data_IF_368656467643
#
_entry.id   IF_368656467643
#
_cell.length_a   1.000
_cell.length_b   1.000
_cell.length_c   1.000
_cell.angle_alpha   90.00
_cell.angle_beta   90.00
_cell.angle_gamma   90.00
#
_symmetry.space_group_name_H-M   'P 1'
#
loop_
_entity.id
_entity.type
_entity.pdbx_description
1 polymer ?
#
# COMPACT_ATOMS: atom_id res chain seq x y z
N UNK A 1 -36.11 6.83 44.39
CA UNK A 1 -35.04 5.79 44.04
C UNK A 1 -35.58 4.54 43.46
N UNK A 2 -35.34 5.18 41.58
CA UNK A 2 -35.66 4.26 40.92
C UNK A 2 -34.21 5.01 39.64
N UNK A 3 -33.83 3.30 39.60
CA UNK A 3 -32.49 3.41 39.27
C UNK A 3 -32.79 2.65 37.57
N UNK A 4 -32.78 3.58 36.34
CA UNK A 4 -32.62 3.07 34.86
C UNK A 4 -31.34 2.68 35.21
N UNK A 5 -31.91 1.49 34.51
CA UNK A 5 -30.21 0.59 33.87
C UNK A 5 -30.23 1.02 32.66
N UNK A 6 -28.83 1.33 32.46
CA UNK A 6 -28.62 1.54 31.06
C UNK A 6 -27.73 -0.20 30.99
N UNK A 7 -28.98 -0.06 30.01
CA UNK A 7 -27.77 -1.81 28.82
C UNK A 7 -26.52 -1.28 28.31
N UNK A 8 -25.75 -1.49 29.15
CA UNK A 8 -24.06 -1.96 27.86
C UNK A 8 -24.39 -2.34 26.59
N UNK A 9 -24.70 -2.14 25.39
CA UNK A 9 -25.26 -3.07 24.46
C UNK A 9 -23.41 -4.13 24.48
N UNK A 10 -23.42 -5.27 24.78
CA UNK A 10 -22.23 -6.42 24.17
C UNK A 10 -21.53 -5.90 22.87
N UNK A 11 -20.72 -5.14 22.46
CA UNK A 11 -20.24 -4.95 21.23
C UNK A 11 -20.05 -6.28 20.61
N UNK A 12 -20.75 -6.48 19.27
CA UNK A 12 -20.52 -7.14 18.68
C UNK A 12 -19.28 -7.93 18.30
N UNK A 13 -18.55 -9.01 18.85
CA UNK A 13 -16.91 -9.26 18.90
C UNK A 13 -16.70 -9.88 17.07
N UNK A 14 -15.81 -9.64 16.40
CA UNK A 14 -15.53 -10.41 15.36
C UNK A 14 -15.11 -11.36 15.54
N UNK A 15 -15.41 -12.50 14.66
CA UNK A 15 -14.56 -13.92 14.41
C UNK A 15 -12.75 -13.88 13.95
N UNK A 16 -12.74 -15.30 13.97
CA UNK A 16 -11.06 -15.68 13.51
C UNK A 16 -10.89 -15.88 12.10
N UNK A 17 -12.06 -15.63 11.32
CA UNK A 17 -11.94 -16.55 10.36
C UNK A 17 -12.70 -15.62 8.93
N UNK A 18 -12.25 -15.04 7.69
CA UNK A 18 -12.81 -14.32 7.20
C UNK A 18 -13.25 -15.50 5.66
N UNK A 19 -14.52 -16.30 6.43
CA UNK A 19 -14.89 -17.15 5.46
C UNK A 19 -16.77 -17.17 5.53
N UNK A 20 -17.36 -16.89 4.62
CA UNK A 20 -18.95 -16.66 4.79
C UNK A 20 -19.56 -17.26 4.17
N UNK A 21 -20.14 -18.60 4.50
CA UNK A 21 -21.26 -19.50 3.74
C UNK A 21 -22.60 -18.63 2.55
N UNK A 22 -22.55 -19.13 1.93
CA UNK A 22 -23.70 -18.20 0.87
C UNK A 22 -24.77 -18.70 1.47
N UNK A 23 -25.72 -17.15 1.45
CA UNK A 23 -27.33 -17.20 1.27
C UNK A 23 -27.93 -17.93 0.14
N UNK A 24 -27.06 -18.26 -0.49
CA UNK A 24 -27.86 -18.58 -2.17
C UNK A 24 -26.94 -20.47 -2.52
N UNK A 25 -26.12 -20.93 -1.44
CA UNK A 25 -25.83 -21.92 -2.01
C UNK A 25 -25.39 -22.92 -0.46
N UNK A 26 -24.45 -23.61 -0.32
CA UNK A 26 -23.49 -24.22 0.26
C UNK A 26 -21.99 -23.99 0.52
N UNK A 27 -21.68 -23.34 -0.53
CA UNK A 27 -20.23 -22.68 -0.61
C UNK A 27 -20.00 -21.31 0.14
N UNK A 28 -18.80 -21.52 0.23
CA UNK A 28 -18.29 -20.20 0.14
C UNK A 28 -18.70 -18.77 -0.83
N UNK A 29 -19.47 -17.50 -0.14
CA UNK A 29 -19.46 -16.48 -0.75
C UNK A 29 -18.04 -15.19 -0.85
N UNK A 30 -17.31 -15.78 -0.35
CA UNK A 30 -15.65 -14.85 -0.49
C UNK A 30 -15.12 -14.57 -1.61
N UNK A 31 -14.84 -13.64 -2.16
CA UNK A 31 -14.07 -13.77 -3.45
C UNK A 31 -13.53 -12.47 -3.27
N UNK A 32 -12.01 -12.45 -3.89
CA UNK A 32 -11.00 -11.24 -4.02
C UNK A 32 -10.02 -11.74 -4.88
N UNK A 33 -9.96 -12.67 -5.37
CA UNK A 33 -8.61 -13.66 -5.87
C UNK A 33 -7.46 -12.74 -6.98
N UNK A 34 -8.80 -11.99 -7.38
CA UNK A 34 -7.68 -10.35 -8.47
C UNK A 34 -7.31 -9.54 -7.67
N UNK A 35 -7.69 -9.28 -6.50
CA UNK A 35 -6.66 -8.29 -5.37
C UNK A 35 -5.77 -9.18 -5.10
N UNK A 36 -4.90 -10.18 -4.63
CA UNK A 36 -4.23 -11.06 -4.64
C UNK A 36 -3.57 -11.07 -5.47
N UNK A 37 -3.83 -11.14 -6.47
CA UNK A 37 -3.35 -11.42 -7.83
C UNK A 37 -2.49 -9.72 -7.94
N UNK A 38 -2.86 -8.28 -8.03
CA UNK A 38 -2.37 -7.35 -8.25
C UNK A 38 -1.40 -7.28 -6.99
N UNK A 39 -1.40 -7.33 -5.26
CA UNK A 39 -0.39 -8.06 -4.66
C UNK A 39 0.56 -8.42 -4.96
N UNK A 40 0.34 -9.75 -5.89
CA UNK A 40 1.18 -10.59 -6.30
C UNK A 40 2.51 -9.93 -7.07
N UNK A 41 1.98 -9.16 -8.17
CA UNK A 41 2.23 -8.22 -9.34
C UNK A 41 3.08 -6.99 -8.90
N UNK A 42 2.80 -6.47 -7.82
CA UNK A 42 3.50 -5.37 -7.16
C UNK A 42 4.77 -5.97 -6.16
N UNK A 43 4.60 -6.66 -6.15
CA UNK A 43 5.84 -7.84 -4.76
C UNK A 43 6.70 -8.24 -5.79
N UNK A 44 6.03 -8.99 -6.95
CA UNK A 44 7.24 -9.61 -7.97
C UNK A 44 8.18 -8.78 -8.94
N UNK A 45 7.25 -7.51 -9.29
CA UNK A 45 8.03 -6.05 -9.75
C UNK A 45 9.17 -5.81 -8.94
N UNK A 46 8.66 -5.82 -7.77
CA UNK A 46 10.05 -5.28 -6.74
C UNK A 46 11.44 -6.18 -6.62
N UNK A 47 11.11 -7.86 -6.71
CA UNK A 47 11.83 -8.67 -7.05
C UNK A 47 12.48 -8.75 -8.07
N UNK A 48 12.12 -8.50 -9.43
CA UNK A 48 12.66 -8.16 -10.13
C UNK A 48 13.68 -7.23 -10.41
N UNK A 49 13.55 -5.89 -9.67
CA UNK A 49 14.18 -4.46 -9.65
C UNK A 49 15.07 -5.23 -8.20
N UNK A 50 15.07 -5.74 -7.49
CA UNK A 50 16.13 -6.14 -6.38
C UNK A 50 17.28 -6.98 -6.93
N UNK A 51 16.99 -7.63 -7.92
CA UNK A 51 17.81 -8.95 -8.89
C UNK A 51 18.41 -7.42 -10.13
N UNK A 52 17.85 -7.15 -10.44
CA UNK A 52 18.05 -6.35 -11.53
C UNK A 52 20.10 -5.89 -11.97
N UNK A 53 20.55 -5.66 -10.59
CA UNK A 53 21.96 -4.93 -10.36
C UNK A 53 22.56 -6.24 -11.28
N UNK A 54 22.36 -7.47 -10.30
CA UNK A 54 23.10 -8.46 -10.45
C UNK A 54 23.15 -9.08 -11.68
N UNK A 55 21.67 -9.08 -12.74
CA UNK A 55 21.54 -9.24 -13.82
C UNK A 55 22.55 -8.38 -15.02
N UNK A 56 22.39 -7.54 -14.66
CA UNK A 56 23.31 -6.33 -15.51
C UNK A 56 24.68 -6.57 -15.02
N UNK A 57 25.06 -6.95 -13.93
CA UNK A 57 26.61 -7.86 -13.91
C UNK A 57 26.81 -8.94 -14.50
N UNK A 58 26.03 -9.51 -14.18
CA UNK A 58 25.76 -11.10 -15.15
C UNK A 58 26.48 -11.07 -16.53
N UNK A 59 26.90 -12.42 -16.80
CA UNK A 59 26.61 -12.66 -18.37
C UNK A 59 25.77 -12.53 -19.45
N UNK A 60 24.68 -12.62 -18.92
CA UNK A 60 23.38 -12.12 -19.81
C UNK A 60 23.64 -10.29 -19.65
N UNK A 61 24.20 -9.69 -19.16
CA UNK A 61 23.96 -8.06 -18.92
C UNK A 61 24.11 -7.68 -19.87
N UNK A 62 23.81 -7.42 -21.25
CA UNK A 62 23.12 -6.43 -22.48
C UNK A 62 21.92 -6.85 -22.47
N UNK A 63 21.08 -5.35 -21.55
CA UNK A 63 20.01 -5.00 -21.44
C UNK A 63 20.30 -3.83 -22.82
N UNK A 64 19.42 -3.87 -23.85
CA UNK A 64 18.95 -2.48 -24.75
C UNK A 64 18.27 -1.48 -24.50
N UNK A 65 18.18 -0.33 -24.29
CA UNK A 65 17.72 0.94 -24.14
C UNK A 65 16.23 0.15 -24.32
N UNK A 66 14.99 0.62 -23.59
CA UNK A 66 13.84 0.13 -23.60
C UNK A 66 13.47 -1.43 -23.25
N UNK A 67 14.62 -2.54 -22.70
CA UNK A 67 13.90 -3.71 -22.31
C UNK A 67 13.75 -3.78 -20.58
N UNK A 68 14.49 -2.54 -20.21
CA UNK A 68 14.22 -2.31 -18.25
C UNK A 68 12.86 -1.90 -18.33
N UNK A 69 12.45 -0.71 -19.22
CA UNK A 69 10.94 -0.78 -19.70
C UNK A 69 10.20 -1.52 -19.57
N UNK A 70 10.48 -2.55 -20.58
CA UNK A 70 9.37 -3.51 -20.83
C UNK A 70 9.10 -4.87 -20.16
N UNK A 71 10.25 -4.98 -18.97
CA UNK A 71 10.26 -5.75 -18.53
C UNK A 71 9.41 -5.55 -16.91
N UNK A 72 8.95 -4.17 -16.82
CA UNK A 72 8.34 -3.10 -15.82
C UNK A 72 6.92 -3.42 -16.32
N UNK A 73 6.51 -2.95 -17.55
CA UNK A 73 5.48 -2.98 -18.01
C UNK A 73 4.76 -4.41 -18.32
N UNK A 74 5.84 -5.70 -18.26
CA UNK A 74 5.52 -7.00 -18.23
C UNK A 74 4.11 -7.04 -16.78
N UNK A 75 4.68 -6.68 -15.66
CA UNK A 75 4.16 -6.75 -14.30
C UNK A 75 2.86 -5.34 -14.19
N UNK A 76 2.97 -4.31 -14.85
CA UNK A 76 2.27 -3.31 -14.81
C UNK A 76 1.13 -3.39 -15.97
N UNK A 77 1.36 -3.95 -17.21
CA UNK A 77 0.12 -4.06 -18.25
C UNK A 77 0.45 -5.51 -18.59
N UNK A 78 0.35 -6.62 -17.18
CA UNK A 78 -0.08 -7.89 -17.40
C UNK A 78 -0.61 -8.32 -18.34
N UNK A 79 -0.67 -9.43 -19.27
CA UNK A 79 -1.04 -9.90 -20.27
C UNK A 79 -1.27 -11.43 -19.98
N UNK A 80 -2.40 -12.14 -19.14
CA UNK A 80 -2.50 -13.55 -18.68
C UNK A 80 -2.18 -14.75 -20.30
N UNK A 81 -2.81 -14.21 -21.33
CA UNK A 81 -2.25 -15.10 -22.62
C UNK A 81 -0.73 -14.66 -22.77
N UNK A 82 0.14 -14.00 -21.64
CA UNK A 82 1.44 -14.05 -22.21
C UNK A 82 2.07 -14.36 -21.10
N UNK A 83 1.98 -14.13 -20.26
CA UNK A 83 2.18 -14.21 -18.66
C UNK A 83 1.72 -15.07 -17.79
N UNK A 84 0.40 -15.60 -18.34
CA UNK A 84 -0.45 -16.36 -17.31
C UNK A 84 0.48 -17.48 -16.62
N UNK A 85 1.20 -18.67 -17.56
CA UNK A 85 2.10 -19.58 -17.35
C UNK A 85 3.40 -19.14 -16.84
N UNK A 86 3.57 -18.54 -16.73
CA UNK A 86 4.86 -17.93 -16.25
C UNK A 86 5.13 -17.89 -14.31
N UNK A 87 6.05 -19.03 -14.22
CA UNK A 87 6.26 -18.84 -12.34
C UNK A 87 6.46 -17.46 -11.63
N UNK A 88 5.74 -17.62 -10.68
CA UNK A 88 5.75 -16.48 -9.68
C UNK A 88 7.23 -16.20 -9.45
N UNK A 89 7.42 -14.99 -8.94
CA UNK A 89 8.63 -14.58 -7.88
C UNK A 89 8.80 -14.55 -6.44
N UNK A 90 7.58 -14.50 -5.38
CA UNK A 90 7.22 -14.72 -4.30
C UNK A 90 7.00 -16.17 -3.81
N UNK A 91 8.01 -16.13 -2.85
CA UNK A 91 8.31 -17.07 -1.53
C UNK A 91 7.67 -16.44 -0.40
N UNK A 92 6.51 -17.42 -0.07
CA UNK A 92 5.91 -17.18 1.11
C UNK A 92 6.67 -17.65 2.32
N UNK A 93 7.39 -18.54 2.47
CA UNK A 93 8.02 -19.44 3.40
C UNK A 93 8.51 -20.67 2.84
N UNK A 94 9.40 -21.03 3.65
CA UNK A 94 9.92 -22.65 4.00
C UNK A 94 9.00 -23.84 2.89
N UNK A 95 7.89 -23.66 3.78
CA UNK A 95 6.77 -24.67 2.98
C UNK A 95 6.80 -24.76 1.46
N UNK A 96 6.56 -22.96 0.91
CA UNK A 96 6.66 -22.74 -0.72
C UNK A 96 5.12 -22.16 -0.62
N UNK A 97 4.57 -21.58 -1.99
CA UNK A 97 3.29 -21.57 -2.82
C UNK A 97 2.35 -22.34 -3.20
N UNK A 98 1.50 -22.20 -2.77
CA UNK A 98 0.29 -23.30 -3.42
C UNK A 98 0.04 -23.10 -4.96
N UNK A 99 0.34 -22.07 -4.76
CA UNK A 99 -0.07 -21.48 -6.20
C UNK A 99 1.19 -21.20 -7.13
N UNK A 100 1.81 -22.08 -8.14
CA UNK A 100 3.17 -21.72 -8.52
C UNK A 100 3.46 -21.14 -9.96
N UNK A 101 2.30 -20.12 -10.36
CA UNK A 101 2.04 -19.22 -11.34
C UNK A 101 1.04 -18.34 -11.40
N UNK A 102 1.21 -17.59 -11.99
CA UNK A 102 0.18 -15.93 -12.21
C UNK A 102 -0.94 -16.66 -12.38
N UNK A 103 -1.64 -17.29 -13.37
CA UNK A 103 -3.18 -18.00 -13.63
C UNK A 103 -3.66 -18.77 -12.38
N UNK A 104 -2.26 -19.37 -11.39
CA UNK A 104 -2.74 -20.53 -10.76
C UNK A 104 -3.70 -19.50 -9.54
N UNK A 105 -3.31 -18.09 -9.46
CA UNK A 105 -3.90 -17.21 -8.13
C UNK A 105 -5.26 -16.74 -8.55
N UNK A 106 -4.82 -15.91 -10.40
CA UNK A 106 -6.34 -15.46 -11.13
C UNK A 106 -5.71 -14.91 -12.11
N UNK A 107 -6.70 -14.30 -13.24
CA UNK A 107 -6.62 -14.36 -15.05
C UNK A 107 -6.94 -13.14 -15.33
N UNK A 108 -6.34 -12.38 -16.37
CA UNK A 108 -6.97 -11.17 -16.67
C UNK A 108 -6.99 -9.89 -15.90
N UNK A 109 -5.67 -9.73 -15.17
CA UNK A 109 -5.90 -8.88 -14.26
C UNK A 109 -4.59 -7.96 -14.07
N UNK A 110 -4.66 -7.19 -14.57
CA UNK A 110 -3.56 -5.44 -14.42
C UNK A 110 -3.37 -4.72 -13.71
N UNK A 111 -2.20 -3.89 -13.50
CA UNK A 111 -1.97 -3.06 -12.05
C UNK A 111 -2.65 -1.60 -13.31
N UNK A 112 -2.56 -1.33 -14.37
CA UNK A 112 -2.74 -0.41 -15.08
C UNK A 112 -4.33 0.15 -15.65
N UNK A 113 -5.13 -0.79 -15.20
CA UNK A 113 -6.94 -1.15 -15.18
C UNK A 113 -6.92 -0.36 -14.01
N UNK A 114 -6.25 -0.73 -12.84
CA UNK A 114 -6.29 -0.43 -11.68
C UNK A 114 -6.10 1.21 -10.81
N UNK A 115 -4.87 1.48 -10.96
CA UNK A 115 -4.76 2.86 -11.05
C UNK A 115 -5.40 3.67 -11.16
N UNK A 116 -5.35 4.78 -9.98
CA UNK A 116 -5.81 5.65 -9.60
C UNK A 116 -6.30 6.67 -10.69
N UNK A 117 -7.02 6.59 -11.61
CA UNK A 117 -7.24 7.36 -13.33
C UNK A 117 -7.70 6.84 -14.08
N UNK A 118 -7.64 5.44 -14.04
CA UNK A 118 -7.72 4.34 -15.12
C UNK A 118 -9.02 3.16 -15.07
N UNK A 119 -9.52 3.00 -13.74
CA UNK A 119 -10.97 3.09 -13.78
C UNK A 119 -12.21 3.51 -14.32
N UNK A 120 -12.67 3.58 -15.29
CA UNK A 120 -13.61 4.80 -15.72
C UNK A 120 -14.99 5.06 -14.61
N UNK A 121 -14.99 4.05 -13.74
CA UNK A 121 -16.36 4.15 -12.88
C UNK A 121 -15.55 4.44 -11.65
N UNK A 122 -16.24 5.32 -10.40
CA UNK A 122 -15.94 5.23 -8.93
C UNK A 122 -14.85 6.78 -9.18
N UNK A 123 -14.48 6.85 -8.16
CA UNK A 123 -13.33 7.46 -7.82
C UNK A 123 -13.47 9.25 -7.67
N UNK A 124 -13.39 9.89 -6.67
CA UNK A 124 -13.86 11.29 -6.00
C UNK A 124 -12.71 12.44 -7.33
N UNK A 125 -11.69 11.64 -7.95
CA UNK A 125 -11.10 12.82 -7.92
C UNK A 125 -10.82 12.60 -9.58
N UNK A 126 -10.25 14.03 -10.55
CA UNK A 126 -10.36 14.02 -11.73
C UNK A 126 -8.55 13.83 -11.70
N UNK A 127 -7.96 12.67 -11.26
CA UNK A 127 -6.19 12.09 -11.72
C UNK A 127 -5.46 12.91 -12.69
N UNK A 128 -6.18 13.58 -13.59
CA UNK A 128 -5.41 14.64 -14.36
C UNK A 128 -5.04 15.80 -14.66
N UNK A 129 -5.79 16.38 -13.40
CA UNK A 129 -5.31 17.81 -13.08
C UNK A 129 -5.54 17.67 -11.44
N UNK A 130 -5.66 16.80 -10.28
CA UNK A 130 -5.43 16.93 -9.24
C UNK A 130 -4.65 15.95 -8.60
N UNK A 131 -3.74 15.35 -9.05
CA UNK A 131 -3.00 14.33 -8.76
C UNK A 131 -1.77 15.51 -8.24
N UNK A 132 -1.33 14.98 -7.00
CA UNK A 132 -0.66 16.27 -6.37
C UNK A 132 0.51 15.09 -5.36
N UNK A 133 1.72 16.38 -5.36
CA UNK A 133 3.32 16.02 -4.54
C UNK A 133 4.19 14.89 -5.51
N UNK A 134 4.41 15.67 -6.96
CA UNK A 134 5.31 15.23 -7.65
C UNK A 134 5.53 16.00 -8.59
N UNK A 135 6.12 17.13 -8.76
CA UNK A 135 6.03 18.35 -9.85
C UNK A 135 7.22 17.85 -11.20
N UNK A 136 7.61 16.85 -11.14
CA UNK A 136 7.94 16.50 -12.51
C UNK A 136 7.45 16.87 -13.96
N UNK A 137 7.94 17.49 -14.44
CA UNK A 137 7.47 17.88 -15.55
C UNK A 137 6.87 16.54 -17.01
N UNK A 138 5.88 16.20 -17.20
CA UNK A 138 5.32 15.45 -17.74
C UNK A 138 4.37 14.33 -16.86
N UNK A 139 4.49 14.36 -15.65
CA UNK A 139 3.91 13.75 -14.42
C UNK A 139 2.53 14.55 -14.10
N UNK A 140 1.40 14.16 -14.65
CA UNK A 140 0.06 14.64 -14.56
C UNK A 140 -1.28 13.88 -13.71
N UNK A 141 -0.48 12.19 -14.16
CA UNK A 141 -1.40 11.26 -13.66
C UNK A 141 -0.50 10.03 -12.08
N UNK A 142 -1.09 9.61 -11.95
CA UNK A 142 -0.46 8.44 -10.78
C UNK A 142 -0.09 7.35 -12.52
N UNK A 143 -0.56 6.72 -13.41
CA UNK A 143 0.24 5.90 -14.18
C UNK A 143 1.32 6.98 -15.07
N UNK A 144 1.08 8.65 -15.51
CA UNK A 144 2.35 8.81 -15.70
C UNK A 144 3.39 8.99 -15.01
N UNK A 145 3.20 8.68 -13.57
CA UNK A 145 4.46 8.84 -12.39
C UNK A 145 5.25 7.60 -12.75
N UNK A 146 4.53 6.36 -12.69
CA UNK A 146 4.96 4.65 -12.83
C UNK A 146 5.75 5.01 -13.87
N UNK A 147 4.77 5.09 -14.86
CA UNK A 147 5.87 5.44 -16.02
C UNK A 147 7.06 6.31 -16.71
N UNK A 148 7.09 7.49 -16.07
CA UNK A 148 8.08 7.98 -15.99
C UNK A 148 9.55 7.36 -15.12
N UNK A 149 9.02 6.97 -13.63
CA UNK A 149 10.09 5.96 -12.73
C UNK A 149 10.47 4.69 -13.78
N UNK A 150 9.87 3.82 -14.34
CA UNK A 150 10.05 3.30 -15.65
C UNK A 150 11.38 3.77 -16.23
N UNK A 151 11.22 4.95 -17.58
CA UNK A 151 11.78 5.41 -18.04
C UNK A 151 13.19 5.82 -17.44
N UNK A 152 12.83 6.41 -16.05
CA UNK A 152 14.38 6.58 -15.52
C UNK A 152 14.90 5.53 -15.05
N UNK A 153 14.34 3.97 -14.52
CA UNK A 153 15.35 3.18 -14.34
C UNK A 153 16.10 2.24 -15.52
N UNK A 154 15.09 2.61 -16.70
CA UNK A 154 15.43 2.14 -17.99
C UNK A 154 16.65 2.98 -18.38
N UNK A 155 16.47 3.86 -18.64
CA UNK A 155 18.06 5.05 -18.62
C UNK A 155 18.91 4.58 -18.18
N UNK A 156 19.17 4.21 -16.90
CA UNK A 156 20.18 4.03 -15.96
C UNK A 156 20.74 2.59 -16.26
N UNK A 157 20.05 1.48 -16.68
CA UNK A 157 20.09 0.86 -16.66
C UNK A 157 20.70 0.36 -18.10
N UNK A 158 20.11 1.23 -19.08
CA UNK A 158 21.33 1.76 -20.15
C UNK A 158 22.58 1.81 -20.22
N UNK A 159 22.86 3.25 -19.55
CA UNK A 159 23.82 3.47 -18.98
C UNK A 159 25.01 2.67 -18.57
N UNK A 160 24.39 2.16 -17.20
CA UNK A 160 25.15 1.01 -17.23
C UNK A 160 25.37 0.09 -18.14
N UNK A 161 25.49 -0.39 -18.76
CA UNK A 161 25.71 -1.36 -20.11
C UNK A 161 26.54 -0.38 -20.68
N UNK A 162 26.10 0.67 -21.06
CA UNK A 162 27.49 1.05 -22.06
C UNK A 162 28.65 1.43 -21.32
N UNK A 163 29.22 1.29 -20.51
CA UNK A 163 29.92 1.50 -19.29
C UNK A 163 30.44 3.26 -19.08
N UNK A 164 29.08 3.80 -19.65
CA UNK A 164 28.97 5.04 -19.23
C UNK A 164 28.07 5.65 -18.15
N UNK A 165 27.92 4.53 -17.05
CA UNK A 165 27.66 4.92 -15.78
C UNK A 165 28.83 5.98 -15.06
N UNK A 166 28.56 6.91 -14.70
CA UNK A 166 29.30 7.78 -13.48
C UNK A 166 28.13 8.26 -12.72
N UNK A 167 27.26 8.04 -12.34
CA UNK A 167 26.65 8.44 -11.38
C UNK A 167 27.32 7.86 -9.91
N UNK A 168 27.45 9.13 -9.33
CA UNK A 168 28.50 9.33 -8.20
C UNK A 168 27.84 9.09 -6.80
N UNK A 169 27.66 8.56 -5.49
CA UNK A 169 27.21 9.16 -4.47
C UNK A 169 28.05 10.10 -3.93
N UNK A 170 27.19 10.95 -2.67
CA UNK A 170 27.99 12.21 -2.46
C UNK A 170 29.73 12.24 -1.76
N UNK A 171 30.12 11.03 -1.81
CA UNK A 171 31.37 10.68 -1.42
C UNK A 171 32.61 10.67 -2.43
N UNK A 172 31.60 10.54 -3.85
CA UNK A 172 31.96 10.34 -5.31
C UNK A 172 32.35 9.20 -5.38
N UNK A 173 31.89 7.60 -4.92
CA UNK A 173 31.90 6.20 -5.09
C UNK A 173 30.82 6.23 -6.23
N UNK A 174 31.44 5.11 -7.00
CA UNK A 174 30.40 5.14 -7.76
C UNK A 174 29.33 4.26 -7.27
N UNK A 175 27.50 4.52 -7.64
CA UNK A 175 26.28 4.30 -7.35
C UNK A 175 26.71 2.29 -7.75
N UNK A 176 26.09 1.92 -6.60
CA UNK A 176 25.99 0.31 -7.18
C UNK A 176 25.01 -0.85 -7.26
N UNK A 177 24.05 0.50 -7.14
CA UNK A 177 22.68 -0.05 -7.43
C UNK A 177 21.98 0.63 -8.04
N UNK A 178 21.80 -0.50 -9.41
CA UNK A 178 20.80 0.31 -10.78
C UNK A 178 19.47 1.43 -10.74
N UNK A 179 19.11 1.03 -9.75
CA UNK A 179 17.49 1.65 -9.63
C UNK A 179 17.63 2.65 -8.40
N UNK A 180 18.86 3.29 -7.86
CA UNK A 180 19.00 4.09 -7.17
C UNK A 180 19.69 5.62 -8.29
N UNK A 181 19.46 6.83 -7.84
CA UNK A 181 19.57 7.84 -8.50
C UNK A 181 20.73 8.53 -7.62
N UNK A 182 21.62 9.36 -8.51
CA UNK A 182 22.25 10.35 -7.66
C UNK A 182 21.84 11.26 -7.14
N UNK A 183 20.76 11.75 -7.40
CA UNK A 183 19.79 12.82 -6.34
C UNK A 183 19.43 12.17 -5.42
N UNK A 184 19.62 10.52 -5.01
CA UNK A 184 19.28 9.82 -3.91
C UNK A 184 17.44 9.25 -3.66
N UNK A 185 17.13 9.19 -5.52
CA UNK A 185 15.69 9.03 -5.53
C UNK A 185 16.19 6.95 -5.55
N UNK A 186 15.80 5.99 -4.82
CA UNK A 186 15.28 4.55 -4.70
C UNK A 186 14.49 4.67 -5.66
N UNK A 187 14.18 4.38 -6.64
CA UNK A 187 12.59 3.93 -7.58
C UNK A 187 12.24 2.60 -7.10
N UNK A 188 12.85 1.58 -6.51
CA UNK A 188 12.28 0.41 -6.24
C UNK A 188 11.71 0.39 -4.89
N UNK A 189 11.74 1.52 -4.23
CA UNK A 189 11.28 2.06 -3.01
C UNK A 189 9.86 2.43 -3.61
N UNK A 190 10.18 4.09 -4.07
CA UNK A 190 8.92 4.79 -4.30
C UNK A 190 8.37 3.97 -5.57
N UNK A 191 8.60 3.32 -6.26
CA UNK A 191 7.83 2.92 -7.41
C UNK A 191 6.60 1.54 -6.47
N UNK A 192 7.13 0.48 -5.65
CA UNK A 192 6.71 -0.64 -5.18
C UNK A 192 5.59 0.01 -4.21
N UNK A 193 6.14 1.70 -3.38
CA UNK A 193 4.93 1.75 -2.59
C UNK A 193 4.01 2.67 -3.10
N UNK A 194 4.53 3.90 -4.12
CA UNK A 194 3.51 4.41 -4.53
C UNK A 194 2.43 3.21 -5.41
N UNK A 195 2.71 2.44 -5.98
CA UNK A 195 1.49 1.42 -6.63
C UNK A 195 0.91 0.65 -5.85
N UNK A 196 1.32 0.63 -4.62
CA UNK A 196 0.51 -0.13 -3.96
C UNK A 196 -0.72 1.04 -3.05
N UNK A 197 -0.66 2.08 -3.00
CA UNK A 197 -1.26 3.10 -2.80
C UNK A 197 -2.36 3.49 -3.97
N UNK A 198 -1.39 3.47 -5.06
CA UNK A 198 -2.10 4.16 -6.12
C UNK A 198 -3.44 2.97 -6.79
N UNK A 199 -3.26 1.55 -6.35
CA UNK A 199 -3.85 0.28 -6.94
C UNK A 199 -4.64 -0.04 -5.84
N UNK A 200 -3.89 -0.24 -4.97
CA UNK A 200 -4.52 -0.63 -3.48
C UNK A 200 -5.80 -0.17 -2.15
N UNK A 201 -4.74 0.77 -2.34
CA UNK A 201 -5.41 2.06 -1.16
C UNK A 201 -6.47 2.61 -2.09
N UNK A 202 -6.46 3.09 -3.61
CA UNK A 202 -7.27 3.76 -4.04
C UNK A 202 -8.65 2.86 -4.34
N UNK A 203 -8.24 1.69 -4.85
CA UNK A 203 -9.11 0.60 -5.55
C UNK A 203 -10.28 0.48 -3.89
N UNK A 204 -9.72 -0.09 -2.88
CA UNK A 204 -10.08 -0.06 -1.51
C UNK A 204 -11.07 1.47 -1.09
N UNK A 205 -10.43 2.48 -1.13
CA UNK A 205 -11.17 3.88 -0.30
C UNK A 205 -11.89 4.42 -1.36
N UNK A 206 -11.64 4.64 -2.45
CA UNK A 206 -12.30 5.47 -3.38
C UNK A 206 -13.10 4.47 -4.46
N UNK A 207 -12.94 3.51 -4.52
CA UNK A 207 -14.24 2.54 -5.06
C UNK A 207 -14.80 1.39 -4.32
N UNK A 208 -14.80 0.21 -4.06
CA UNK A 208 -15.09 -0.85 -3.58
C UNK A 208 -15.44 -0.76 -2.06
N UNK A 209 -15.41 0.13 -1.22
CA UNK A 209 -15.85 0.22 -0.29
C UNK A 209 -16.50 2.23 0.03
N UNK A 210 -16.57 2.70 -1.38
CA UNK A 210 -16.79 3.70 -1.14
C UNK A 210 -18.44 3.95 -1.58
N UNK A 211 -19.48 5.19 -1.42
CA UNK A 211 -20.32 5.06 -1.39
C UNK A 211 -21.22 6.33 -2.04
N UNK A 212 -20.06 7.12 -2.92
CA UNK A 212 -20.51 8.19 -4.01
C UNK A 212 -21.49 8.00 -5.02
N UNK A 213 -21.17 6.76 -5.60
CA UNK A 213 -21.30 6.82 -6.89
C UNK A 213 -22.68 5.32 -6.95
N UNK A 214 -23.75 5.52 -7.59
CA UNK A 214 -24.96 4.89 -7.71
C UNK A 214 -24.46 3.18 -8.52
N UNK A 215 -25.26 2.25 -7.89
CA UNK A 215 -25.01 1.05 -7.57
C UNK A 215 -23.33 0.52 -7.96
N UNK A 216 -22.51 1.03 -7.34
CA UNK A 216 -21.43 0.75 -6.97
C UNK A 216 -20.82 0.98 -5.58
N UNK A 217 -19.65 0.34 -5.26
CA UNK A 217 -19.62 0.11 -3.82
C UNK A 217 -20.51 -0.24 -2.79
N UNK A 218 -20.57 0.27 -1.93
CA UNK A 218 -21.62 0.07 -1.16
C UNK A 218 -22.83 0.39 -1.12
N UNK A 219 -23.13 0.70 -2.51
CA UNK A 219 -24.60 1.16 -3.21
C UNK A 219 -24.90 0.02 -4.14
N UNK A 220 -23.76 -1.07 -4.16
CA UNK A 220 -24.22 -1.77 -5.62
C UNK A 220 -25.51 -2.88 -4.76
N UNK A 221 -26.16 -3.47 -5.70
CA UNK A 221 -27.40 -4.21 -5.21
C UNK A 221 -26.68 -5.71 -3.76
N UNK A 222 -27.77 -5.46 -3.25
CA UNK A 222 -27.80 -7.10 -2.65
C UNK A 222 -28.81 -7.51 -2.21
N UNK A 223 -29.95 -7.75 -3.14
CA UNK A 223 -31.07 -8.08 -3.22
C UNK A 223 -31.55 -9.89 -3.75
N UNK A 224 -29.97 -9.90 -4.46
CA UNK A 224 -29.97 -11.28 -5.11
C UNK A 224 -28.67 -11.73 -5.35
N UNK A 225 -28.74 -12.60 -6.09
CA UNK A 225 -27.08 -13.51 -6.53
C UNK A 225 -26.48 -12.69 -8.01
N UNK A 226 -25.17 -12.59 -7.58
CA UNK A 226 -24.27 -11.73 -8.66
C UNK A 226 -24.31 -12.26 -9.69
N UNK A 227 -25.29 -11.60 -10.77
CA UNK A 227 -24.92 -12.91 -11.99
C UNK A 227 -24.57 -14.70 -11.81
N UNK A 228 -25.64 -14.90 -10.92
CA UNK A 228 -25.45 -16.47 -10.59
C UNK A 228 -24.42 -16.80 -9.63
N UNK A 229 -23.36 -16.10 -8.81
CA UNK A 229 -22.42 -16.30 -8.27
C UNK A 229 -23.02 -16.88 -6.91
N UNK A 230 -22.09 -17.59 -5.97
CA UNK A 230 -22.60 -17.51 -4.69
C UNK A 230 -22.84 -15.81 -3.81
N UNK A 231 -22.73 -15.14 -4.47
CA UNK A 231 -22.76 -13.80 -3.03
C UNK A 231 -23.57 -12.48 -4.19
N UNK A 232 -23.79 -11.63 -3.31
CA UNK A 232 -24.57 -10.57 -3.94
C UNK A 232 -23.22 -9.58 -4.55
N UNK A 233 -23.40 -8.24 -5.09
CA UNK A 233 -23.06 -7.84 -5.54
C UNK A 233 -22.29 -6.68 -4.65
N UNK A 234 -22.68 -6.34 -3.58
CA UNK A 234 -22.49 -5.58 -2.69
C UNK A 234 -21.26 -6.13 -1.50
N UNK A 235 -21.81 -7.58 -1.41
CA UNK A 235 -20.72 -8.76 -0.48
C UNK A 235 -19.83 -8.83 -1.59
N UNK A 236 -19.83 -9.00 -2.39
CA UNK A 236 -18.43 -8.96 -3.35
C UNK A 236 -17.55 -7.78 -3.72
N UNK A 237 -18.12 -6.54 -3.32
CA UNK A 237 -17.45 -5.41 -3.58
C UNK A 237 -16.74 -4.96 -2.01
N UNK A 238 -17.46 -5.36 -1.00
CA UNK A 238 -16.83 -6.03 -0.08
C UNK A 238 -15.77 -6.16 0.37
N UNK A 239 -15.69 -7.86 -0.10
CA UNK A 239 -14.70 -8.58 -0.48
C UNK A 239 -13.51 -8.23 -1.10
N UNK A 240 -13.78 -7.71 -2.35
CA UNK A 240 -12.62 -6.84 -3.00
C UNK A 240 -11.96 -5.44 -2.56
N UNK A 241 -12.68 -4.88 -1.06
CA UNK A 241 -12.17 -3.98 -0.78
C UNK A 241 -11.13 -4.57 0.57
N UNK A 242 -11.61 -5.42 0.92
CA UNK A 242 -11.13 -6.27 1.84
C UNK A 242 -9.66 -7.02 1.07
N UNK A 243 -9.56 -7.59 0.46
CA UNK A 243 -8.62 -8.27 -0.54
C UNK A 243 -7.58 -7.24 -0.99
N UNK A 244 -7.42 -5.90 -1.31
CA UNK A 244 -7.29 -4.86 -1.04
C UNK A 244 -6.20 -4.10 -0.05
N UNK A 245 -7.15 -4.33 1.31
CA UNK A 245 -6.18 -4.34 2.62
C UNK A 245 -4.72 -5.38 2.70
N UNK A 246 -5.39 -6.51 1.70
CA UNK A 246 -4.06 -7.46 2.16
C UNK A 246 -4.08 -8.50 3.06
N UNK A 247 -5.22 -8.63 3.92
CA UNK A 247 -5.21 -9.70 5.34
C UNK A 247 -5.03 -11.31 4.59
N UNK A 248 -5.18 -11.71 5.52
CA UNK A 248 -5.00 -13.53 5.19
C UNK A 248 -6.60 -13.45 5.61
N UNK A 249 -6.64 -14.84 5.19
CA UNK A 249 -8.39 -14.84 5.93
C UNK A 249 -8.44 -15.37 7.17
N UNK A 250 -6.67 -15.86 8.11
CA UNK A 250 -6.62 -15.75 8.78
C UNK A 250 -5.77 -15.12 9.81
N UNK A 251 -5.93 -13.44 9.53
CA UNK A 251 -5.31 -12.58 9.98
C UNK A 251 -5.07 -12.29 11.53
N UNK A 252 -6.19 -12.42 12.53
CA UNK A 252 -6.01 -12.39 13.87
C UNK A 252 -5.77 -13.66 14.62
N UNK A 253 -5.34 -14.36 13.89
CA UNK A 253 -5.36 -15.89 14.50
C UNK A 253 -3.35 -15.37 14.22
N UNK A 254 -2.76 -14.58 13.50
CA UNK A 254 -1.40 -14.29 13.69
C UNK A 254 -0.77 -13.03 14.75
N UNK A 255 -0.19 -13.39 14.96
CA UNK A 255 0.65 -12.40 15.93
C UNK A 255 1.25 -11.25 14.84
N UNK A 256 1.60 -9.66 15.51
CA UNK A 256 1.82 -8.64 14.71
C UNK A 256 3.56 -8.96 14.41
N UNK A 257 4.26 -9.78 15.27
CA UNK A 257 5.47 -10.37 15.24
C UNK A 257 5.72 -11.44 13.79
N UNK A 258 4.61 -12.22 13.80
CA UNK A 258 4.84 -13.19 12.92
C UNK A 258 4.16 -12.29 11.23
N UNK A 259 2.94 -11.44 11.17
CA UNK A 259 2.53 -10.99 9.99
C UNK A 259 4.00 -9.90 9.47
N UNK A 260 4.57 -9.47 10.43
CA UNK A 260 5.70 -8.56 9.96
C UNK A 260 6.99 -9.25 9.22
N UNK A 261 7.18 -10.25 9.89
CA UNK A 261 8.63 -11.06 9.81
C UNK A 261 8.14 -12.13 8.64
N UNK A 262 7.26 -12.90 8.89
CA UNK A 262 6.42 -14.27 8.14
C UNK A 262 5.22 -13.73 7.70
N UNK A 263 5.27 -13.48 6.69
CA UNK A 263 3.44 -12.71 6.48
C UNK A 263 2.81 -14.01 5.88
N UNK A 264 3.09 -15.18 5.41
CA UNK A 264 2.57 -16.36 4.96
C UNK A 264 2.94 -17.20 5.96
N UNK A 265 2.03 -18.31 6.03
CA UNK A 265 1.94 -19.33 7.12
C UNK A 265 1.22 -20.53 6.76
N UNK A 266 1.66 -21.37 6.56
CA UNK A 266 0.32 -23.07 6.69
C UNK A 266 -0.39 -23.13 7.63
N UNK A 267 -1.47 -22.55 7.34
CA UNK A 267 -2.03 -22.33 8.97
C UNK A 267 -3.36 -23.85 9.06
N UNK A 268 -3.63 -24.18 7.80
CA UNK A 268 -4.54 -25.29 7.44
C UNK A 268 -3.34 -27.14 7.78
N UNK A 269 -2.24 -26.54 7.55
CA UNK A 269 -1.21 -27.82 7.78
C UNK A 269 -1.10 -28.84 6.57
N UNK A 270 -1.33 -28.62 5.29
CA UNK A 270 -1.33 -28.86 4.28
C UNK A 270 0.11 -28.86 3.85
N UNK A 271 0.61 -28.61 4.08
CA UNK A 271 2.14 -28.36 4.04
C UNK A 271 2.82 -27.75 2.82
N UNK A 272 1.90 -26.82 2.40
CA UNK A 272 2.10 -25.34 1.57
C UNK A 272 1.10 -24.23 1.99
N UNK A 273 1.61 -23.02 1.69
CA UNK A 273 0.96 -21.37 2.15
C UNK A 273 0.23 -21.27 0.77
N UNK A 274 -1.08 -21.40 1.05
CA UNK A 274 -1.95 -20.72 -0.29
C UNK A 274 -2.02 -18.80 0.00
N UNK A 275 -1.73 -18.49 -1.18
CA UNK A 275 -1.20 -17.43 -1.44
C UNK A 275 -2.78 -16.48 -0.97
N UNK A 276 -4.41 -17.31 -1.65
CA UNK A 276 -5.23 -16.41 -1.78
C UNK A 276 -5.85 -16.36 -0.32
N UNK A 277 -5.55 -17.01 1.07
CA UNK A 277 -5.93 -17.23 2.03
C UNK A 277 -4.90 -17.04 3.42
N UNK A 278 -3.77 -17.26 3.29
CA UNK A 278 -2.88 -18.06 4.18
C UNK A 278 -1.66 -16.58 4.10
N UNK A 279 -1.57 -15.65 3.37
CA UNK A 279 -0.65 -14.79 3.02
C UNK A 279 -1.31 -13.48 3.50
N UNK A 280 -0.57 -12.73 4.11
CA UNK A 280 -0.68 -11.43 4.49
C UNK A 280 0.00 -10.58 3.32
N UNK A 281 -0.63 -9.64 2.47
CA UNK A 281 0.37 -8.39 1.99
C UNK A 281 0.25 -7.09 1.72
N UNK A 282 1.40 -6.65 1.41
CA UNK A 282 0.83 -4.91 1.84
C UNK A 282 0.98 -3.63 3.12
N UNK A 283 -0.79 -3.55 2.96
CA UNK A 283 -1.01 -2.73 4.37
C UNK A 283 -1.36 -3.08 5.24
N UNK A 284 -1.83 -4.83 5.11
CA UNK A 284 -1.99 -5.38 6.11
C UNK A 284 -0.38 -5.53 7.13
N UNK A 285 0.53 -5.90 6.41
CA UNK A 285 2.16 -6.14 7.16
C UNK A 285 2.36 -5.02 7.81
N UNK A 286 1.73 -3.74 7.20
CA UNK A 286 2.60 -2.27 7.57
C UNK A 286 1.56 -2.41 9.00
N UNK A 287 0.27 -2.65 9.02
CA UNK A 287 -0.43 -2.34 10.25
C UNK A 287 0.36 -3.18 11.15
N UNK A 288 0.50 -4.35 10.70
CA UNK A 288 1.51 -5.27 12.11
C UNK A 288 2.81 -4.62 12.11
N UNK A 289 3.79 -3.73 11.79
CA UNK A 289 4.86 -3.44 12.05
C UNK A 289 4.61 -2.13 12.62
N UNK A 290 3.46 -1.84 11.93
CA UNK A 290 3.50 -0.09 13.29
C UNK A 290 3.13 -0.47 14.79
N UNK A 291 2.32 -1.57 15.02
CA UNK A 291 2.07 -1.82 16.03
C UNK A 291 2.88 -2.25 16.75
N UNK A 292 3.90 -3.56 16.59
CA UNK A 292 5.08 -3.96 16.65
C UNK A 292 5.93 -2.50 17.21
N UNK A 293 5.98 -1.70 16.31
CA UNK A 293 7.19 -0.84 16.41
C UNK A 293 6.50 0.10 17.96
N UNK A 294 5.73 0.28 18.32
CA UNK A 294 4.57 1.84 18.79
C UNK A 294 5.27 1.30 20.24
N UNK A 295 5.70 2.86 21.11
CA UNK A 295 5.84 3.31 21.74
C UNK A 295 4.60 3.12 22.75
N UNK A 296 3.66 3.52 22.42
CA UNK A 296 2.49 3.54 23.04
C UNK A 296 1.38 2.88 22.17
N UNK A 297 1.60 1.65 22.57
CA UNK A 297 0.70 0.88 21.99
C UNK A 297 -0.99 1.01 20.63
N UNK A 298 -0.53 0.75 19.94
CA UNK A 298 -1.31 0.73 18.75
C UNK A 298 -2.17 -0.66 18.20
N UNK A 299 -2.87 -0.87 18.07
CA UNK A 299 -3.80 -2.24 17.34
C UNK A 299 -4.10 -2.08 15.93
N UNK A 300 -3.71 -1.33 14.85
CA UNK A 300 -4.36 -1.52 13.92
C UNK A 300 -4.77 -2.53 12.76
N UNK A 301 -4.00 -3.45 13.09
CA UNK A 301 -4.11 -5.05 12.76
C UNK A 301 -5.99 -5.48 13.39
N UNK A 302 -6.10 -5.11 14.62
CA UNK A 302 -7.23 -6.04 15.03
C UNK A 302 -8.76 -5.06 14.92
N UNK A 303 -8.46 -3.56 14.78
CA UNK A 303 -8.75 -2.25 14.61
C UNK A 303 -9.60 -2.61 12.78
N UNK A 304 -8.63 -2.65 11.71
CA UNK A 304 -8.77 -3.11 10.88
C UNK A 304 -9.97 -4.30 9.96
N UNK A 305 -9.18 -5.50 11.18
CA UNK A 305 -10.08 -6.64 11.42
C UNK A 305 -11.22 -6.71 11.84
N UNK A 306 -11.64 -5.78 12.37
CA UNK A 306 -12.81 -5.49 13.06
C UNK A 306 -13.86 -5.03 12.19
N UNK A 307 -13.51 -3.63 11.78
CA UNK A 307 -14.47 -3.36 10.52
C UNK A 307 -14.88 -4.44 9.32
N UNK A 308 -13.34 -4.74 8.85
CA UNK A 308 -14.01 -5.38 7.68
C UNK A 308 -14.90 -7.07 8.05
N UNK A 309 -14.47 -7.31 9.08
CA UNK A 309 -15.08 -8.65 9.54
C UNK A 309 -16.87 -8.58 9.90
N UNK A 310 -17.05 -7.56 10.85
CA UNK A 310 -18.13 -7.04 11.18
C UNK A 310 -19.14 -6.31 9.81
N UNK A 311 -18.55 -5.68 8.89
CA UNK A 311 -19.25 -5.57 8.02
C UNK A 311 -19.68 -6.52 6.92
N UNK A 312 -19.04 -7.29 7.05
CA UNK A 312 -18.76 -8.53 6.20
C UNK A 312 -20.05 -9.13 6.79
N UNK A 313 -19.64 -9.78 7.72
CA UNK A 313 -20.77 -10.28 8.71
C UNK A 313 -22.11 -10.09 8.33
N UNK A 314 -22.36 -8.55 8.93
CA UNK A 314 -23.62 -8.03 8.42
C UNK A 314 -23.90 -8.37 7.10
N UNK A 315 -23.38 -7.93 5.92
CA UNK A 315 -23.62 -8.30 4.96
C UNK A 315 -24.36 -9.77 4.43
N UNK A 316 -23.41 -10.58 5.23
CA UNK A 316 -23.68 -12.05 5.12
C UNK A 316 -25.11 -12.46 5.87
N UNK A 317 -25.53 -11.68 6.78
CA UNK A 317 -26.99 -11.95 7.42
C UNK A 317 -28.00 -11.38 6.56
N UNK A 318 -27.75 -10.17 5.91
CA UNK A 318 -28.99 -9.77 5.20
C UNK A 318 -29.11 -10.05 3.46
N UNK A 319 -27.74 -10.62 3.27
CA UNK A 319 -27.87 -11.06 2.05
C UNK A 319 -29.53 -11.63 1.44
N UNK A 320 -29.90 -11.08 0.20
CA UNK A 320 -30.92 -11.33 -0.79
C UNK A 320 -32.44 -10.35 -0.17
N UNK A 321 -31.63 -8.88 0.38
CA UNK A 321 -32.50 -8.10 0.73
C UNK A 321 -32.01 -6.83 0.46
N UNK A 322 -33.07 -5.53 0.52
CA UNK A 322 -32.22 -4.35 0.67
C UNK A 322 -31.98 -4.15 1.72
N UNK A 323 -30.52 -3.51 1.82
CA UNK A 323 -29.78 -2.71 3.77
C UNK A 323 -31.44 -1.66 4.07
N UNK A 324 -31.60 -2.13 5.01
CA UNK A 324 -32.58 -0.72 5.87
C UNK A 324 -31.50 0.02 6.35
N UNK A 325 -32.20 1.75 6.09
CA UNK A 325 -31.23 3.16 6.40
C UNK A 325 -30.29 2.79 7.94
N UNK A 326 -30.66 1.68 8.86
CA UNK A 326 -29.98 1.81 10.05
C UNK A 326 -28.79 0.92 9.69
N UNK A 327 -29.28 -0.23 8.84
CA UNK A 327 -28.10 -1.55 8.43
C UNK A 327 -26.64 -1.06 7.56
N UNK A 328 -27.76 0.05 6.69
CA UNK A 328 -26.39 0.98 5.95
C UNK A 328 -25.56 2.02 6.65
N UNK A 329 -26.28 2.36 7.65
CA UNK A 329 -25.62 3.61 8.44
C UNK A 329 -24.06 2.47 9.24
N UNK A 330 -24.89 1.22 9.68
CA UNK A 330 -24.49 0.58 10.29
C UNK A 330 -22.89 -0.04 9.33
N UNK A 331 -23.00 -0.97 7.90
CA UNK A 331 -22.08 -0.48 7.47
C UNK A 331 -21.22 0.42 6.87
N UNK A 332 -21.62 1.82 7.06
CA UNK A 332 -20.60 2.63 6.51
C UNK A 332 -19.40 2.48 7.97
N UNK A 333 -20.06 2.76 9.15
CA UNK A 333 -19.66 2.73 10.68
C UNK A 333 -18.70 1.82 10.34
N UNK A 334 -18.43 0.69 9.84
CA UNK A 334 -17.72 -0.29 9.98
C UNK A 334 -16.40 -0.43 8.59
N UNK A 335 -16.94 0.08 7.65
CA UNK A 335 -16.22 0.85 6.79
C UNK A 335 -15.74 1.42 6.94
N UNK A 336 -15.89 2.88 7.70
CA UNK A 336 -15.21 3.52 8.62
C UNK A 336 -13.78 3.29 9.40
N UNK A 337 -14.19 2.70 10.17
CA UNK A 337 -13.18 1.91 11.12
C UNK A 337 -12.44 1.33 10.18
N UNK A 338 -12.46 0.14 9.40
CA UNK A 338 -11.67 0.35 8.40
C UNK A 338 -10.85 0.38 7.75
N UNK A 339 -11.12 1.43 7.01
CA UNK A 339 -10.38 2.19 5.94
C UNK A 339 -9.43 3.23 7.20
N UNK A 340 -10.12 3.55 8.65
CA UNK A 340 -9.33 4.51 8.76
C UNK A 340 -8.14 3.84 9.61
N UNK A 341 -7.99 2.60 10.23
CA UNK A 341 -7.43 2.01 10.31
C UNK A 341 -6.32 1.43 9.53
N UNK A 342 -6.39 0.94 8.17
CA UNK A 342 -5.87 0.87 7.15
C UNK A 342 -5.03 2.37 6.76
N UNK A 343 -5.33 3.83 6.87
CA UNK A 343 -4.68 4.75 6.61
C UNK A 343 -4.00 5.14 7.63
N UNK A 344 -4.18 5.19 8.74
CA UNK A 344 -3.44 4.88 9.71
C UNK A 344 -2.12 4.10 9.98
N UNK A 345 -2.30 2.67 9.52
CA UNK A 345 -1.04 1.88 9.55
C UNK A 345 -0.21 2.51 7.83
N UNK A 346 -0.53 3.24 6.75
CA UNK A 346 0.07 4.17 5.91
C UNK A 346 0.88 4.91 6.23
N UNK A 347 -0.05 6.03 7.45
CA UNK A 347 0.64 7.85 7.72
C UNK A 347 1.65 7.01 8.92
N UNK A 348 1.32 5.87 9.75
CA UNK A 348 2.20 5.61 10.79
C UNK A 348 3.32 5.37 10.36
N UNK A 349 3.51 4.24 9.36
CA UNK A 349 4.74 4.14 8.54
C UNK A 349 5.75 5.27 7.52
N UNK A 350 4.49 6.30 7.58
CA UNK A 350 5.48 7.70 6.62
C UNK A 350 6.28 8.31 8.14
N UNK A 351 5.37 8.67 9.11
CA UNK A 351 6.16 8.93 10.46
C UNK A 351 7.16 8.13 10.47
N UNK A 352 7.29 6.70 10.79
CA UNK A 352 8.54 5.78 10.42
C UNK A 352 9.86 6.76 9.53
N UNK A 353 9.14 6.50 8.78
CA UNK A 353 10.39 6.44 7.83
C UNK A 353 11.09 8.22 7.21
N UNK A 354 10.02 8.93 8.26
CA UNK A 354 10.42 10.35 8.84
C UNK A 354 11.88 10.39 9.56
N UNK A 355 11.28 9.65 10.25
CA UNK A 355 12.00 9.21 11.74
C UNK A 355 13.61 8.82 11.33
N UNK A 356 13.47 7.52 10.54
CA UNK A 356 15.10 7.04 10.34
C UNK A 356 15.65 7.96 9.00
N UNK A 357 14.32 8.74 8.24
CA UNK A 357 15.56 9.58 7.03
C UNK A 357 16.20 10.98 8.13
N UNK A 358 15.18 11.16 8.85
CA UNK A 358 16.07 12.55 10.11
C UNK A 358 17.61 11.62 11.01
N UNK A 359 17.25 10.48 11.12
CA UNK A 359 18.39 9.94 11.62
C UNK A 359 19.68 9.51 10.87
N UNK A 360 19.89 9.17 9.53
CA UNK A 360 20.55 9.52 8.20
C UNK A 360 20.95 10.53 7.89
N UNK A 361 20.35 11.58 8.13
CA UNK A 361 20.46 13.11 7.76
C UNK A 361 21.71 13.64 9.39
N UNK A 362 21.29 12.94 10.30
CA UNK A 362 22.01 13.51 11.78
C UNK A 362 23.44 12.68 11.39
N UNK A 363 23.75 11.48 10.86
CA UNK A 363 24.84 10.96 10.19
C UNK A 363 25.97 11.68 9.36
N UNK A 364 25.31 12.75 8.63
CA UNK A 364 26.38 13.65 7.98
C UNK A 364 27.55 14.21 8.50
N UNK A 365 28.62 13.88 7.55
CA UNK A 365 29.95 14.36 7.82
C UNK A 365 30.33 13.26 8.68
N UNK A 366 29.81 12.36 9.17
CA UNK A 366 30.49 11.30 9.97
C UNK A 366 30.58 9.84 8.87
N UNK A 367 31.68 8.82 9.59
CA UNK A 367 31.16 7.72 8.80
C UNK A 367 30.36 6.79 9.09
N UNK A 368 29.12 7.42 9.61
CA UNK A 368 28.06 6.39 10.00
C UNK A 368 27.20 6.14 8.83
N UNK A 369 27.05 7.93 8.35
CA UNK A 369 26.19 7.73 7.26
C UNK A 369 26.01 6.91 5.68
N UNK A 370 25.52 6.43 5.40
CA UNK A 370 25.12 5.59 4.20
C UNK A 370 24.31 5.95 3.55
N UNK A 371 24.28 6.27 2.16
CA UNK A 371 24.09 7.05 1.37
C UNK A 371 22.62 6.24 0.83
N UNK A 372 22.79 4.64 0.62
CA UNK A 372 21.48 3.63 0.33
C UNK A 372 20.43 3.75 1.18
N UNK A 373 20.61 3.58 2.69
CA UNK A 373 19.91 3.64 3.97
C UNK A 373 19.42 5.16 3.39
N UNK A 374 20.00 6.48 3.09
CA UNK A 374 19.45 7.66 2.91
C UNK A 374 17.83 7.53 2.31
N UNK A 375 18.55 6.98 0.84
CA UNK A 375 17.90 7.33 -0.06
C UNK A 375 16.66 5.94 -0.50
N UNK A 376 16.71 4.97 0.58
CA UNK A 376 15.99 4.38 0.86
C UNK A 376 14.74 4.55 1.74
N UNK A 377 15.21 5.06 2.90
CA UNK A 377 14.45 5.59 3.92
C UNK A 377 13.47 6.61 3.37
N UNK A 378 14.34 7.85 2.44
CA UNK A 378 13.24 8.26 1.84
C UNK A 378 12.31 8.15 0.94
N UNK A 379 12.73 7.45 0.06
CA UNK A 379 12.37 6.42 -1.15
C UNK A 379 10.82 5.78 -0.17
N UNK A 380 10.77 5.26 0.56
CA UNK A 380 9.51 4.58 1.38
C UNK A 380 8.76 5.49 2.38
N UNK A 381 9.51 6.49 2.71
CA UNK A 381 8.67 7.97 3.38
C UNK A 381 7.70 8.28 2.29
N UNK A 382 8.20 9.03 0.88
CA UNK A 382 8.16 9.21 0.20
C UNK A 382 6.83 8.56 -0.36
N UNK A 383 7.12 7.52 -0.93
CA UNK A 383 6.30 6.50 -1.84
C UNK A 383 4.82 6.18 -1.11
N UNK A 384 5.01 5.93 0.51
CA UNK A 384 3.48 5.46 0.79
C UNK A 384 3.18 6.72 1.52
N UNK A 385 3.74 8.08 1.52
CA UNK A 385 3.11 9.24 1.10
C UNK A 385 2.10 9.96 0.71
N UNK A 386 2.43 9.76 -0.77
CA UNK A 386 1.54 9.94 -2.05
C UNK A 386 0.63 8.58 -1.93
N UNK A 387 0.34 7.74 -1.26
CA UNK A 387 -0.77 7.07 -1.26
C UNK A 387 -1.65 7.92 -0.56
N UNK A 388 -1.60 8.66 0.30
CA UNK A 388 -3.10 9.26 1.60
C UNK A 388 -3.89 10.27 0.62
N UNK A 389 -4.01 10.55 -0.50
CA UNK A 389 -4.52 11.02 -1.78
C UNK A 389 -5.61 10.13 -1.70
N UNK A 390 -5.40 9.09 -1.96
CA UNK A 390 -6.59 8.67 -2.46
C UNK A 390 -7.79 7.74 -1.34
N UNK A 391 -8.09 8.31 -0.40
CA UNK A 391 -9.14 8.75 0.17
C UNK A 391 -9.56 10.06 0.21
N UNK A 392 -10.74 10.27 -0.06
CA UNK A 392 -12.05 11.00 0.01
C UNK A 392 -12.25 11.66 1.54
N UNK A 393 -12.06 10.39 2.51
CA UNK A 393 -12.34 10.45 3.88
C UNK A 393 -10.89 10.80 4.73
N UNK A 394 -9.86 11.17 4.07
CA UNK A 394 -8.31 11.49 4.93
C UNK A 394 -8.71 12.68 5.81
N UNK A 395 -8.37 12.32 6.96
CA UNK A 395 -7.72 13.32 7.93
C UNK A 395 -6.77 14.66 7.17
N UNK A 396 -6.22 14.40 5.95
CA UNK A 396 -5.18 14.93 5.23
C UNK A 396 -6.09 15.87 4.22
N UNK A 397 -6.66 15.70 3.66
CA UNK A 397 -8.42 16.02 2.86
C UNK A 397 -9.00 17.25 3.32
N UNK A 398 -8.64 18.23 4.12
CA UNK A 398 -9.39 19.26 5.08
C UNK A 398 -9.79 20.45 3.84
N UNK A 399 -9.54 20.55 2.74
CA UNK A 399 -10.02 21.52 1.97
C UNK A 399 -10.26 20.97 0.78
N UNK A 400 -11.37 21.35 -0.38
CA UNK A 400 -11.99 21.07 -1.66
C UNK A 400 -10.77 21.56 -2.82
N UNK A 401 -9.54 22.96 -2.07
CA UNK A 401 -8.54 23.18 -3.27
C UNK A 401 -7.75 22.50 -3.11
N UNK A 402 -7.44 21.01 -3.83
CA UNK A 402 -6.39 20.08 -3.49
C UNK A 402 -4.97 20.80 -3.03
N UNK A 403 -4.59 21.83 -3.27
CA UNK A 403 -3.34 22.71 -3.33
C UNK A 403 -3.14 23.34 -1.92
N UNK A 404 -4.62 23.22 -0.95
CA UNK A 404 -4.60 24.04 0.04
C UNK A 404 -4.74 23.11 0.99
N UNK A 405 -4.80 21.58 0.63
CA UNK A 405 -5.05 20.80 1.79
C UNK A 405 -3.89 20.54 3.06
N UNK A 406 -4.03 19.78 3.34
CA UNK A 406 -2.92 19.24 4.89
C UNK A 406 -1.75 18.31 3.73
N UNK A 407 -2.65 17.39 3.30
CA UNK A 407 -1.78 16.47 2.34
C UNK A 407 -0.88 17.26 1.53
N UNK A 408 -1.04 18.13 0.41
CA UNK A 408 -0.16 19.26 -0.08
C UNK A 408 0.54 19.85 0.46
N UNK A 409 0.82 20.04 1.58
CA UNK A 409 1.25 20.68 2.42
C UNK A 409 2.29 19.70 3.17
N UNK A 410 1.88 18.62 3.26
CA UNK A 410 3.02 17.57 3.90
C UNK A 410 3.89 17.29 2.72
N UNK A 411 3.88 17.67 1.27
CA UNK A 411 4.56 16.85 0.09
C UNK A 411 5.51 17.84 0.06
N UNK A 412 4.51 19.21 0.33
CA UNK A 412 5.63 20.05 0.06
C UNK A 412 6.57 20.49 0.99
N UNK A 413 6.65 19.54 2.23
CA UNK A 413 7.44 19.99 3.09
C UNK A 413 8.44 18.58 2.92
N UNK A 414 8.15 17.34 2.41
CA UNK A 414 8.83 15.90 2.03
C UNK A 414 9.56 16.82 0.50
N UNK A 415 9.30 17.47 -0.02
CA UNK A 415 9.74 17.85 -1.31
C UNK A 415 9.93 16.57 -2.66
N UNK A 416 10.65 16.43 -3.91
CA UNK A 416 10.74 15.50 -4.60
C UNK A 416 11.70 14.80 -4.31
N UNK A 417 12.77 14.77 -3.49
CA UNK A 417 13.98 14.07 -3.37
C UNK A 417 14.51 14.70 -2.21
N UNK A 418 15.59 13.51 -1.74
CA UNK A 418 15.52 14.00 -0.20
C UNK A 418 17.22 15.08 0.12
N UNK A 419 17.56 15.68 0.79
CA UNK A 419 18.54 16.65 1.26
C UNK A 419 19.71 15.60 0.84
N UNK A 420 21.01 15.53 0.18
CA UNK A 420 21.96 15.37 0.21
C UNK A 420 23.24 15.77 1.19
N UNK A 421 24.35 15.19 1.78
CA UNK A 421 25.55 15.84 2.47
C UNK A 421 26.06 17.04 1.47
N UNK A 422 26.12 17.01 0.56
CA UNK A 422 26.60 17.65 -0.45
C UNK A 422 26.08 19.19 -0.49
N UNK A 423 24.52 19.34 0.29
CA UNK A 423 24.07 20.58 0.55
C UNK A 423 24.57 21.89 1.26
N UNK A 424 24.13 22.52 1.54
CA UNK A 424 24.99 23.60 2.62
C UNK A 424 24.01 23.26 3.73
N UNK A 425 24.82 23.47 4.95
CA UNK A 425 24.38 23.53 6.38
C UNK A 425 22.84 24.00 6.60
N UNK A 426 22.77 25.04 6.31
CA UNK A 426 21.24 25.72 5.98
C UNK A 426 20.72 25.06 5.83
N UNK A 427 20.64 23.99 4.01
CA UNK A 427 19.12 23.31 3.43
C UNK A 427 19.49 22.16 4.22
N UNK A 428 20.09 21.74 5.14
CA UNK A 428 20.34 20.21 5.50
C UNK A 428 19.24 21.03 6.90
N UNK A 429 20.17 21.81 7.63
CA UNK A 429 19.04 22.06 8.81
C UNK A 429 17.14 22.62 8.33
N UNK A 430 17.55 23.41 7.22
CA UNK A 430 15.91 23.40 7.28
C UNK A 430 15.13 22.38 6.29
N UNK A 431 15.57 21.41 5.94
CA UNK A 431 14.61 19.98 5.83
C UNK A 431 14.53 19.54 6.78
N UNK A 432 15.63 19.34 7.52
CA UNK A 432 15.57 18.35 8.86
C UNK A 432 14.22 18.98 9.40
N UNK A 433 14.13 20.89 9.89
CA UNK A 433 13.20 20.94 10.47
C UNK A 433 11.28 20.99 9.69
N UNK A 434 11.96 20.89 8.63
CA UNK A 434 10.35 20.69 6.93
C UNK A 434 10.06 19.28 7.64
N UNK A 435 10.80 18.11 7.53
CA UNK A 435 10.24 16.77 8.21
C UNK A 435 9.76 16.54 9.54
N UNK A 436 10.20 17.38 10.39
CA UNK A 436 9.40 17.51 11.87
C UNK A 436 8.23 18.10 11.88
N UNK A 437 8.10 18.69 11.09
CA UNK A 437 6.76 19.56 10.76
C UNK A 437 6.13 18.92 9.85
N UNK A 438 6.27 18.10 8.83
CA UNK A 438 5.38 17.47 8.17
C UNK A 438 5.01 16.19 8.91
N UNK A 439 5.92 15.36 9.61
CA UNK A 439 5.67 14.42 11.02
C UNK A 439 4.56 14.98 12.44
N UNK A 440 4.70 16.87 12.89
CA UNK A 440 3.87 16.83 13.59
C UNK A 440 2.60 16.93 12.35
N UNK A 441 2.26 17.31 11.49
CA UNK A 441 0.88 18.08 10.53
C UNK A 441 0.07 16.20 10.96
N UNK A 442 1.05 15.08 10.20
CA UNK A 442 0.26 13.79 10.19
C UNK A 442 0.25 13.54 11.61
N UNK A 443 0.58 13.69 12.89
CA UNK A 443 0.62 13.03 14.03
C UNK A 443 -0.41 13.70 14.55
N UNK A 444 -1.37 15.03 14.05
CA UNK A 444 -2.28 15.76 14.74
C UNK A 444 -3.25 15.41 13.78
N UNK A 445 -3.07 15.00 12.32
CA UNK A 445 -4.19 15.41 11.81
C UNK A 445 -5.07 13.65 11.87
N UNK A 446 -3.87 12.46 12.34
CA UNK A 446 -4.30 11.04 13.09
C UNK A 446 -4.52 10.85 13.93
N UNK A 447 -4.25 11.89 14.75
CA UNK A 447 -4.59 11.77 16.63
C UNK A 447 -2.79 11.05 16.90
N UNK A 448 -2.17 10.81 16.31
CA UNK A 448 -1.23 10.08 16.93
C UNK A 448 -0.75 10.24 18.58
N UNK A 449 -0.22 9.10 19.33
CA UNK A 449 0.56 9.59 20.61
C UNK A 449 1.59 9.83 19.90
N UNK A 450 2.17 11.23 20.78
CA UNK A 450 3.25 12.21 20.79
C UNK A 450 4.41 11.36 21.15
N UNK A 451 4.14 10.15 22.13
CA UNK A 451 5.40 9.02 22.48
C UNK A 451 5.20 8.47 20.92
N UNK A 452 4.64 8.19 19.93
CA UNK A 452 5.03 7.08 19.00
C UNK A 452 5.70 8.44 17.46
N UNK A 453 5.41 9.84 17.36
CA UNK A 453 6.46 10.21 16.99
C UNK A 453 7.58 10.44 16.52
N UNK A 454 8.24 10.23 17.56
CA UNK A 454 9.52 10.69 18.15
C UNK A 454 10.47 11.94 18.53
N UNK A 455 11.48 12.28 18.55
CA UNK A 455 12.33 13.93 18.79
C UNK A 455 12.81 14.30 17.99
N UNK A 456 12.85 15.39 18.05
CA UNK A 456 13.36 16.21 16.65
C UNK A 456 15.01 15.72 16.00
N UNK A 457 15.31 14.15 16.28
CA UNK A 457 16.80 13.85 15.81
C UNK A 457 15.96 12.58 14.95
N UNK A 458 14.39 12.43 15.05
CA UNK A 458 14.16 10.76 14.69
C UNK A 458 13.86 9.83 15.36
N UNK A 459 14.38 10.23 17.39
CA UNK A 459 14.80 9.40 18.16
C UNK A 459 13.24 9.00 19.00
N UNK A 460 13.31 7.97 19.52
CA UNK A 460 12.63 7.67 20.94
C UNK A 460 10.74 8.07 20.11
N UNK A 461 10.86 7.07 18.98
CA UNK A 461 9.34 7.10 18.66
C UNK A 461 8.93 5.71 17.78
N UNK A 462 7.99 5.87 17.06
CA UNK A 462 7.83 4.66 15.50
C UNK A 462 9.43 4.64 14.59
#
# INVERSE_FOLDING_TARGET
GEGEGEGEGEGEVAGDFYDFTSAFGDESSVSYSGQVFRQLLIDDMKIYLSGLTDSLNGASGIVSAGKVRDDLEFYYDFDSAAGGSVGIGVSPGDDGALQETYDDVSSGKDLNGKIAGNDATGQHKDWSTEFVGWDQAGVTTPESLVRTWFDEIDAQAAAWNAGSHSFLDPDGNKITKVFVSPEGLDYQQLLQKFIRGAVAFSQGTDDYLDDDTEGKGLNSDHTGPDDGDPYTALEHQWDEGFGYFGASRVYPTYSDDDIADSPGQDADGDGKIDLKTEMNWGHSVNAAKRDRGALVATDFTAEAWAGFWLGRNLLSQTAGSELTPEQFTQLQGYRDGAILAWEKAIASTVVHYINDTLQDMNDFGTTDYDFYNHAKHWGEMKGFALALQFNRRSPLMDSDDVTATKFAAVMDLMGTAPVLPTASPADQDAYMDALVDARTMMGDAYGFDVGNLGDENGENGW
#
